data_IF_249041682655
#
_entry.id   IF_249041682655
#
_cell.length_a   1.000
_cell.length_b   1.000
_cell.length_c   1.000
_cell.angle_alpha   90.00
_cell.angle_beta   90.00
_cell.angle_gamma   90.00
#
_symmetry.space_group_name_H-M   'P 1'
#
loop_
_entity.id
_entity.type
_entity.pdbx_description
1 polymer ?
#
# COMPACT_ATOMS: atom_id res chain seq x y z
N UNK A 1 11.79 3.57 4.52
CA UNK A 1 10.26 3.26 5.30
C UNK A 1 9.20 3.34 4.03
N UNK A 2 7.54 2.85 4.41
CA UNK A 2 6.73 2.60 3.40
C UNK A 2 6.50 3.75 2.66
N UNK A 3 6.23 4.79 2.96
CA UNK A 3 5.30 5.61 2.63
C UNK A 3 6.98 6.59 1.49
N UNK A 4 7.73 6.70 2.23
CA UNK A 4 9.30 7.07 1.59
C UNK A 4 9.53 6.14 0.01
N UNK A 5 9.52 4.79 0.25
CA UNK A 5 9.82 3.73 -0.54
C UNK A 5 8.95 4.28 -1.69
N UNK A 6 7.73 4.11 -1.37
CA UNK A 6 6.85 4.70 -2.51
C UNK A 6 6.46 6.10 -3.52
N UNK A 7 6.84 6.99 -2.41
CA UNK A 7 7.46 8.21 -2.86
C UNK A 7 8.44 8.26 -3.86
N UNK A 8 9.26 7.82 -3.19
CA UNK A 8 10.15 7.22 -4.90
C UNK A 8 10.08 6.51 -5.91
N UNK A 9 9.32 5.82 -5.97
CA UNK A 9 8.51 4.76 -7.16
C UNK A 9 8.06 6.35 -7.86
N UNK A 10 7.19 6.99 -7.71
CA UNK A 10 6.33 7.83 -7.95
C UNK A 10 7.09 9.11 -8.65
N UNK A 11 7.97 9.84 -7.51
CA UNK A 11 8.67 10.54 -8.04
C UNK A 11 9.66 10.11 -9.17
N UNK A 12 10.20 9.21 -9.33
CA UNK A 12 11.06 8.24 -10.53
C UNK A 12 9.64 8.35 -12.20
N UNK A 13 8.66 8.75 -11.64
CA UNK A 13 8.06 8.72 -12.81
C UNK A 13 7.26 10.01 -12.89
N UNK A 14 7.59 10.99 -12.59
CA UNK A 14 7.62 12.61 -12.34
C UNK A 14 6.47 13.03 -11.92
N UNK A 15 5.84 11.71 -11.27
CA UNK A 15 4.40 12.20 -10.40
C UNK A 15 4.92 12.23 -8.88
N UNK A 16 4.17 13.69 -8.22
CA UNK A 16 4.98 14.31 -6.77
C UNK A 16 3.69 13.58 -5.73
N UNK A 17 4.12 13.20 -4.66
CA UNK A 17 2.80 12.51 -3.64
C UNK A 17 3.57 13.18 -2.18
N UNK A 18 2.73 13.20 -1.41
CA UNK A 18 2.85 13.72 -0.06
C UNK A 18 4.14 13.15 0.63
N UNK A 19 4.40 13.11 1.35
CA UNK A 19 5.31 12.71 2.03
C UNK A 19 4.85 11.09 3.21
N UNK A 20 4.02 11.18 4.04
CA UNK A 20 3.48 9.88 4.83
C UNK A 20 2.35 9.05 4.17
N UNK A 21 2.08 7.79 4.74
CA UNK A 21 1.16 6.96 4.14
C UNK A 21 -0.17 7.68 4.44
N UNK A 22 -0.59 8.54 5.71
CA UNK A 22 -1.91 9.32 6.17
C UNK A 22 -2.30 10.18 5.11
N UNK A 23 -1.42 11.03 4.79
CA UNK A 23 -1.40 12.14 3.29
C UNK A 23 -1.50 11.57 1.60
N UNK A 24 -1.02 10.26 1.90
CA UNK A 24 -0.76 9.99 0.72
C UNK A 24 -2.34 9.29 0.50
N UNK A 25 -2.95 8.75 1.21
CA UNK A 25 -4.01 8.22 1.67
C UNK A 25 -5.33 9.28 1.57
N UNK A 26 -5.36 10.74 1.19
CA UNK A 26 -6.22 11.44 1.12
C UNK A 26 -6.23 12.07 -0.43
N UNK A 27 -4.71 11.32 -1.37
CA UNK A 27 -4.59 11.63 -2.54
C UNK A 27 -4.90 10.59 -3.87
N UNK A 28 -5.49 10.96 -4.89
CA UNK A 28 -5.60 9.89 -5.96
C UNK A 28 -7.40 9.67 -5.53
N UNK A 29 -7.52 8.59 -6.54
CA UNK A 29 -9.00 8.07 -6.65
C UNK A 29 -9.25 6.88 -6.11
N UNK A 30 -10.47 6.70 -5.56
CA UNK A 30 -10.49 5.41 -4.68
C UNK A 30 -10.67 4.13 -5.49
N UNK A 31 -10.23 3.15 -5.21
CA UNK A 31 -10.73 1.93 -6.00
C UNK A 31 -11.50 0.65 -5.14
N UNK A 32 -12.42 0.85 -5.23
CA UNK A 32 -13.69 0.22 -4.65
C UNK A 32 -13.15 -1.21 -4.24
N UNK A 33 -12.32 -2.02 -4.93
CA UNK A 33 -12.25 -3.69 -4.65
C UNK A 33 -10.80 -3.65 -5.04
N UNK A 34 -10.67 -4.66 -4.33
CA UNK A 34 -9.03 -5.39 -4.38
C UNK A 34 -8.61 -6.07 -5.41
N UNK A 35 -9.76 -6.35 -6.65
CA UNK A 35 -9.47 -7.26 -7.61
C UNK A 35 -10.07 -6.26 -8.64
N UNK A 36 -10.51 -5.06 -8.07
CA UNK A 36 -10.09 -3.93 -9.37
C UNK A 36 -9.10 -3.55 -9.37
N UNK A 37 -7.92 -3.65 -8.51
CA UNK A 37 -6.31 -3.13 -8.19
C UNK A 37 -5.59 -3.57 -9.33
N UNK A 38 -4.81 -2.67 -9.82
CA UNK A 38 -4.39 -2.34 -11.31
C UNK A 38 -3.06 -2.00 -10.60
N UNK A 39 -1.54 -2.44 -11.25
CA UNK A 39 -0.18 -2.30 -11.21
C UNK A 39 -0.19 -0.57 -10.77
N UNK A 40 0.58 -0.62 -9.77
CA UNK A 40 0.72 1.03 -9.11
C UNK A 40 -0.05 1.35 -8.57
N UNK A 41 -1.15 1.08 -8.38
CA UNK A 41 -2.01 1.85 -7.06
C UNK A 41 -1.74 1.26 -5.63
N UNK A 42 -1.73 1.97 -5.08
CA UNK A 42 -1.12 2.10 -3.44
C UNK A 42 -2.83 1.74 -2.67
N UNK A 43 -2.52 0.62 -1.81
CA UNK A 43 -3.19 -0.37 -0.88
C UNK A 43 -2.33 0.50 0.51
N UNK A 44 -3.51 1.13 1.16
CA UNK A 44 -2.98 1.92 2.91
C UNK A 44 -3.51 0.99 3.67
N UNK A 45 -2.95 0.71 4.80
CA UNK A 45 -2.93 0.16 6.11
C UNK A 45 -3.63 0.62 7.31
N UNK A 46 -4.44 0.07 7.84
CA UNK A 46 -4.66 0.99 9.33
C UNK A 46 -4.06 0.19 10.57
N UNK A 47 -3.78 1.05 11.34
CA UNK A 47 -3.72 0.23 13.21
C UNK A 47 -4.86 -0.25 13.82
N UNK A 48 -5.46 -0.36 15.08
CA UNK A 48 -5.97 -0.97 15.59
C UNK A 48 -6.88 0.53 15.88
N UNK A 49 -6.22 1.76 16.05
CA UNK A 49 -7.16 3.37 16.04
C UNK A 49 -7.91 3.56 14.98
N UNK A 50 -7.74 2.90 13.85
CA UNK A 50 -8.48 2.88 12.35
C UNK A 50 -7.71 4.11 11.54
N UNK A 51 -5.71 4.58 12.26
CA UNK A 51 -5.20 5.47 11.80
C UNK A 51 -4.74 4.92 10.35
N UNK A 52 -4.39 5.13 9.45
CA UNK A 52 -3.31 4.89 8.17
C UNK A 52 -1.78 5.21 8.64
N UNK A 53 -1.22 4.13 8.87
CA UNK A 53 0.25 3.68 9.55
C UNK A 53 1.06 3.54 8.46
N UNK A 54 0.23 2.22 7.13
CA UNK A 54 1.63 1.87 6.22
C UNK A 54 0.80 2.09 4.91
N UNK A 55 1.71 1.89 4.06
CA UNK A 55 1.75 2.11 2.28
C UNK A 55 2.74 0.89 1.73
N UNK A 56 1.66 0.04 0.98
CA UNK A 56 2.60 -0.71 -0.21
C UNK A 56 1.77 -0.47 -1.65
N UNK A 57 2.46 -0.89 -2.67
CA UNK A 57 2.15 -1.19 -4.08
C UNK A 57 1.62 -2.08 -4.45
N UNK A 58 0.66 -1.82 -4.93
CA UNK A 58 0.21 -3.45 -5.91
C UNK A 58 0.86 -3.97 -6.93
N UNK A 59 1.36 -4.48 -7.13
CA UNK A 59 1.94 -5.90 -8.37
C UNK A 59 1.00 -6.30 -8.90
N UNK A 60 -0.10 -6.60 -8.36
CA UNK A 60 -1.33 -7.71 -8.91
C UNK A 60 -2.66 -7.84 -7.89
N UNK A 61 -3.57 -8.31 -7.71
CA UNK A 61 -4.49 -8.26 -7.20
C UNK A 61 -4.51 -9.51 -6.23
N UNK A 62 -3.28 -10.21 -5.63
CA UNK A 62 -2.79 -11.11 -4.88
C UNK A 62 -0.98 -10.80 -4.62
N UNK A 63 -0.65 -9.58 -4.78
CA UNK A 63 0.75 -9.19 -4.06
C UNK A 63 0.93 -7.65 -4.32
N UNK A 64 1.78 -7.59 -3.56
CA UNK A 64 1.91 -6.09 -2.82
C UNK A 64 3.74 -5.88 -2.52
N UNK A 65 3.94 -5.05 -3.02
CA UNK A 65 5.88 -4.37 -2.35
C UNK A 65 4.97 -3.26 -1.80
N UNK A 66 5.98 -3.80 -0.51
CA UNK A 66 6.25 -2.10 0.59
C UNK A 66 7.40 -2.74 1.62
N UNK A 67 7.95 -1.58 2.16
CA UNK A 67 8.81 -1.48 3.15
C UNK A 67 8.61 -1.63 4.84
N UNK A 68 8.33 -2.94 5.48
CA UNK A 68 8.59 -3.40 6.62
C UNK A 68 9.57 -3.68 7.14
N UNK A 69 10.44 -2.95 7.57
CA UNK A 69 11.92 -3.53 8.34
C UNK A 69 12.87 -3.69 7.23
N UNK A 70 12.41 -4.45 6.00
CA UNK A 70 12.81 -4.24 4.58
C UNK A 70 12.08 -4.49 3.59
N UNK A 71 12.33 -3.99 2.45
CA UNK A 71 11.58 -3.88 0.94
C UNK A 71 11.10 -5.75 0.34
N UNK A 72 10.28 -5.95 0.89
CA UNK A 72 9.49 -7.46 0.36
C UNK A 72 8.47 -7.22 -0.51
N UNK A 73 8.05 -8.51 -0.87
CA UNK A 73 6.79 -8.58 -1.76
C UNK A 73 6.29 -9.78 -0.83
N UNK A 74 4.63 -9.81 -0.47
CA UNK A 74 4.10 -10.12 0.32
C UNK A 74 2.48 -10.70 -0.47
N UNK A 75 1.89 -11.73 -0.34
CA UNK A 75 0.62 -11.83 -0.55
C UNK A 75 0.00 -10.87 0.06
N UNK A 76 -1.42 -10.65 -0.90
CA UNK A 76 -2.23 -9.42 0.26
C UNK A 76 -4.05 -10.11 -0.41
N UNK A 77 -4.64 -9.83 0.48
CA UNK A 77 -6.20 -10.15 0.26
C UNK A 77 -7.11 -9.15 0.73
N UNK A 78 -8.17 -9.22 0.89
CA UNK A 78 -9.34 -8.39 1.79
C UNK A 78 -9.06 -7.91 3.49
N UNK A 79 -8.27 -8.88 3.83
CA UNK A 79 -8.21 -8.77 5.17
C UNK A 79 -6.90 -7.96 4.92
N UNK A 80 -6.07 -8.14 4.08
CA UNK A 80 -4.73 -7.48 4.08
C UNK A 80 -3.18 -8.35 3.64
N UNK A 81 -1.69 -7.41 4.27
CA UNK A 81 -1.04 -8.15 4.20
C UNK A 81 -0.57 -9.41 4.70
N UNK A 82 -0.62 -10.93 4.19
CA UNK A 82 -0.03 -11.73 5.35
C UNK A 82 1.61 -12.03 4.76
N UNK A 83 2.43 -11.92 6.00
CA UNK A 83 3.82 -12.07 6.04
C UNK A 83 3.78 -13.80 6.53
N UNK A 84 3.97 -14.34 4.91
CA UNK A 84 4.31 -15.51 5.06
C UNK A 84 5.70 -16.19 5.63
N UNK A 85 6.13 -15.27 6.28
CA UNK A 85 7.64 -15.93 6.73
C UNK A 85 7.01 -15.73 8.38
N UNK A 86 6.00 -14.77 8.85
CA UNK A 86 5.99 -14.84 9.82
C UNK A 86 4.67 -15.78 10.72
N UNK A 87 3.67 -16.28 9.26
CA UNK A 87 2.95 -17.16 9.28
C UNK A 87 1.27 -16.42 9.81
N UNK A 88 1.66 -14.72 9.77
CA UNK A 88 0.41 -14.21 10.00
C UNK A 88 0.16 -12.61 9.30
N UNK A 89 -1.53 -12.22 9.40
CA UNK A 89 -1.19 -10.61 9.13
C UNK A 89 -0.78 -10.13 9.64
N UNK A 90 -0.44 -9.15 8.86
CA UNK A 90 0.73 -7.86 9.66
C UNK A 90 0.30 -6.46 9.38
N UNK A 91 -0.34 -6.20 8.59
CA UNK A 91 -1.23 -4.70 7.93
C UNK A 91 -2.52 -4.93 7.28
N UNK A 92 -3.44 -4.31 7.84
CA UNK A 92 -5.34 -4.62 8.10
C UNK A 92 -5.35 -3.62 6.61
N UNK A 93 -6.02 -3.95 5.95
CA UNK A 93 -6.44 -3.48 4.45
C UNK A 93 -7.72 -2.34 4.82
N UNK A 94 -7.24 -1.19 4.63
CA UNK A 94 -7.88 -0.12 4.93
C UNK A 94 -8.64 0.67 3.63
N UNK A 95 -8.10 1.19 2.34
CA UNK A 95 -8.37 1.61 1.35
C UNK A 95 -7.32 1.18 -0.08
N UNK A 96 -7.47 1.23 -1.50
CA UNK A 96 -7.05 1.66 -2.20
C UNK A 96 -7.09 2.77 -3.20
N UNK A 97 -6.08 3.22 -3.21
CA UNK A 97 -6.01 4.46 -4.30
C UNK A 97 -5.44 4.60 -5.67
N UNK A 98 -5.73 5.13 -6.72
CA UNK A 98 -5.28 5.13 -7.68
C UNK A 98 -4.56 6.66 -8.51
N UNK A 99 -3.34 6.50 -8.54
CA UNK A 99 -2.77 8.05 -9.06
C UNK A 99 -2.62 8.22 -10.58
N UNK A 100 -3.39 9.37 -11.28
CA UNK A 100 -3.29 9.82 -12.41
C UNK A 100 -1.85 11.01 -12.58
#
# INVERSE_FOLDING_TARGET
DCSGFVQIVYKLNGIQIKRDASQQAEQGQIVDFLASAELCDLAFFDNEDGKITHVGLMLSNDRIIHSAGKVRIDPIDDQGIFNAELGKYTHKLRIIKRFV
#
